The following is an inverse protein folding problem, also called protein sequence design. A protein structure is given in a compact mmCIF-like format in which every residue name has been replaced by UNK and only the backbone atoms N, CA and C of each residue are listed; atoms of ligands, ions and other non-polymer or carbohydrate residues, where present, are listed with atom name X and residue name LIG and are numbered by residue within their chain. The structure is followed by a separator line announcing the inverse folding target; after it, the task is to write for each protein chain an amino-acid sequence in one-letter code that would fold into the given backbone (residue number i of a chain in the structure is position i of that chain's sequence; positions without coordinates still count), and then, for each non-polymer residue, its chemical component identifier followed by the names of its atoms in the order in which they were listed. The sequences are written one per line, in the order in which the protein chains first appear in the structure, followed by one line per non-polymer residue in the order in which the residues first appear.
data_IF_877619728484
#
_entry.id   IF_877619728484
#
_cell.length_a   1.000
_cell.length_b   1.000
_cell.length_c   1.000
_cell.angle_alpha   90.00
_cell.angle_beta   90.00
_cell.angle_gamma   90.00
#
_symmetry.space_group_name_H-M   'P 1'
#
loop_
_entity.id
_entity.type
_entity.pdbx_description
1 polymer ?
#
# COMPACT_ATOMS: atom_id res chain seq x y z
N UNK A 1 40.97 20.16 67.85
CA UNK A 1 40.61 21.35 66.72
C UNK A 1 40.80 20.87 65.00
N UNK A 2 39.46 20.33 64.34
CA UNK A 2 40.17 20.19 62.52
C UNK A 2 39.13 19.01 61.95
N UNK A 3 38.15 19.38 61.73
CA UNK A 3 37.18 18.64 61.22
C UNK A 3 37.01 17.99 59.67
N UNK A 4 36.90 16.98 59.41
CA UNK A 4 37.11 16.14 58.44
C UNK A 4 35.75 16.25 57.64
N UNK A 5 35.57 17.47 56.94
CA UNK A 5 33.93 17.57 56.24
C UNK A 5 34.59 16.72 54.63
N UNK A 6 33.80 15.38 54.44
CA UNK A 6 33.82 14.69 53.67
C UNK A 6 32.56 15.20 52.56
N UNK A 7 32.75 15.30 51.57
CA UNK A 7 31.93 15.80 50.45
C UNK A 7 31.05 15.32 50.14
N UNK A 8 29.87 15.60 50.64
CA UNK A 8 28.24 14.74 50.18
C UNK A 8 27.14 15.65 49.70
N UNK A 9 27.35 16.00 48.16
CA UNK A 9 26.38 16.56 47.27
C UNK A 9 26.10 15.64 45.91
N UNK A 10 26.17 14.48 45.90
CA UNK A 10 26.02 13.85 44.72
C UNK A 10 24.97 13.07 44.60
N UNK A 11 23.36 13.40 44.49
CA UNK A 11 22.46 12.17 44.31
C UNK A 11 21.22 12.94 44.04
N UNK A 12 21.36 13.93 43.51
CA UNK A 12 19.93 14.90 42.61
C UNK A 12 20.10 14.56 41.39
N UNK A 13 21.06 14.37 40.47
CA UNK A 13 20.95 14.60 39.18
C UNK A 13 20.76 13.52 38.46
N UNK A 14 20.69 12.05 39.22
CA UNK A 14 20.48 10.90 38.26
C UNK A 14 19.46 10.41 38.27
N UNK A 15 18.32 10.84 39.05
CA UNK A 15 16.53 10.53 38.17
C UNK A 15 16.49 11.42 37.43
N UNK A 16 16.61 12.56 37.04
CA UNK A 16 16.50 13.45 36.06
C UNK A 16 16.41 12.61 34.18
N UNK A 17 17.71 12.58 34.63
CA UNK A 17 18.33 11.64 33.04
C UNK A 17 17.56 10.38 32.57
N UNK A 18 16.76 9.79 34.25
CA UNK A 18 16.03 8.30 33.97
C UNK A 18 15.09 8.73 33.93
N UNK A 19 14.40 9.72 34.05
CA UNK A 19 12.88 10.09 33.73
C UNK A 19 12.60 10.43 32.23
N UNK A 20 13.49 11.14 31.96
CA UNK A 20 13.81 11.71 30.58
C UNK A 20 13.92 10.46 29.25
N UNK A 21 14.69 9.78 29.71
CA UNK A 21 14.94 8.51 28.98
C UNK A 21 13.27 7.81 28.90
N UNK A 22 12.56 7.23 30.23
CA UNK A 22 11.40 6.74 30.64
C UNK A 22 10.89 7.15 29.52
N UNK A 23 9.92 8.76 29.45
CA UNK A 23 9.50 9.55 28.84
C UNK A 23 9.74 9.76 27.40
N UNK A 24 11.26 9.02 26.92
CA UNK A 24 11.56 9.24 25.58
C UNK A 24 11.03 7.72 25.00
N UNK A 25 11.51 6.68 25.74
CA UNK A 25 10.77 5.46 25.21
C UNK A 25 9.64 4.86 25.04
N UNK A 26 8.76 5.60 25.86
CA UNK A 26 6.88 5.64 26.61
C UNK A 26 6.52 6.09 25.19
N UNK A 27 7.10 7.20 25.11
CA UNK A 27 6.64 8.45 23.62
C UNK A 27 6.61 7.50 22.08
N UNK A 28 8.65 6.92 22.20
CA UNK A 28 8.28 6.00 20.65
C UNK A 28 7.24 4.85 20.67
N UNK A 29 7.11 4.55 21.80
CA UNK A 29 6.11 3.35 22.31
C UNK A 29 5.19 3.85 21.20
N UNK A 30 4.31 5.02 21.81
CA UNK A 30 2.91 5.61 22.02
C UNK A 30 2.87 6.24 19.91
N UNK A 31 3.94 6.15 19.28
CA UNK A 31 4.22 7.00 18.10
C UNK A 31 3.83 5.54 17.23
N UNK A 32 5.02 4.90 17.31
CA UNK A 32 5.05 3.06 16.81
C UNK A 32 3.52 2.59 17.18
N UNK A 33 3.07 2.51 18.26
CA UNK A 33 1.55 2.00 18.39
C UNK A 33 0.78 2.71 17.49
N UNK A 34 0.91 4.03 17.24
CA UNK A 34 -0.11 4.48 16.50
C UNK A 34 0.29 4.08 15.34
N UNK A 35 1.32 4.65 14.40
CA UNK A 35 1.79 4.07 12.80
C UNK A 35 1.48 2.66 12.30
N UNK A 36 1.81 1.79 13.73
CA UNK A 36 1.00 0.22 13.47
C UNK A 36 -0.38 0.02 13.32
N UNK A 37 -1.27 1.04 14.07
CA UNK A 37 -2.69 0.82 13.67
C UNK A 37 -3.18 1.67 12.40
N UNK A 38 -2.59 2.68 12.39
CA UNK A 38 -2.76 3.07 10.96
C UNK A 38 -2.08 2.54 9.53
N UNK A 39 -1.44 1.74 9.54
CA UNK A 39 -0.81 0.88 8.94
C UNK A 39 -1.85 0.41 8.10
N UNK A 40 -2.74 -0.44 8.90
CA UNK A 40 -4.17 -1.19 7.68
C UNK A 40 -4.49 0.33 6.88
N UNK A 41 -4.83 0.85 7.27
CA UNK A 41 -5.74 1.80 6.62
C UNK A 41 -4.85 2.69 5.35
N UNK A 42 -3.67 2.72 5.40
CA UNK A 42 -2.57 3.03 4.38
C UNK A 42 -2.34 1.66 3.61
N UNK A 43 -2.19 0.80 3.85
CA UNK A 43 -2.59 -0.08 3.22
C UNK A 43 -3.93 -0.59 2.21
N UNK A 44 -4.69 -0.18 2.97
CA UNK A 44 -6.63 -0.66 2.14
C UNK A 44 -6.33 0.38 1.36
N UNK A 45 -5.78 1.53 1.38
CA UNK A 45 -5.16 2.86 0.52
C UNK A 45 -4.44 2.44 -0.74
N UNK A 46 -3.54 2.15 -0.49
CA UNK A 46 -2.84 1.45 -1.97
C UNK A 46 -3.70 0.60 -2.39
N UNK A 47 -4.26 -1.14 -2.10
CA UNK A 47 -5.38 -1.89 -2.19
C UNK A 47 -6.12 -1.03 -3.44
N UNK A 48 -6.88 -0.17 -2.73
CA UNK A 48 -8.11 0.24 -3.67
C UNK A 48 -7.61 1.17 -4.60
N UNK A 49 -6.01 1.30 -5.00
CA UNK A 49 -5.56 1.93 -6.52
C UNK A 49 -5.35 0.87 -7.14
N UNK A 50 -5.39 -0.29 -7.26
CA UNK A 50 -4.82 -1.41 -8.20
C UNK A 50 -6.39 -1.49 -9.16
N UNK A 51 -5.59 -1.51 -10.22
CA UNK A 51 -6.53 -1.86 -11.35
C UNK A 51 -6.28 -2.95 -12.39
N UNK A 52 -6.90 -3.90 -12.82
CA UNK A 52 -6.35 -4.53 -13.97
C UNK A 52 -7.51 -4.25 -15.24
N UNK A 53 -6.35 -4.41 -16.17
CA UNK A 53 -6.91 -3.52 -17.51
C UNK A 53 -7.23 -5.24 -18.61
N UNK A 54 -8.27 -4.99 -18.74
CA UNK A 54 -8.97 -6.63 -19.82
C UNK A 54 -8.90 -5.50 -20.89
N UNK A 55 -7.57 -6.02 -22.33
CA UNK A 55 -7.46 -5.64 -23.49
C UNK A 55 -9.19 -6.40 -24.32
N UNK A 56 -9.78 -5.59 -24.59
CA UNK A 56 -10.95 -6.16 -25.78
C UNK A 56 -10.61 -6.81 -26.91
N UNK A 57 -10.83 -7.86 -27.84
CA UNK A 57 -10.59 -7.66 -28.92
C UNK A 57 -11.54 -7.22 -29.85
N UNK A 58 -10.87 -6.35 -31.48
CA UNK A 58 -11.03 -4.97 -31.65
C UNK A 58 -12.42 -5.62 -32.82
N UNK A 59 -12.71 -6.74 -32.58
CA UNK A 59 -14.77 -6.51 -33.36
C UNK A 59 -15.50 -6.97 -32.42
N UNK A 60 -15.44 -6.63 -31.18
CA UNK A 60 -16.81 -7.06 -30.27
C UNK A 60 -17.16 -5.86 -30.47
N UNK A 61 -18.62 -6.16 -30.39
CA UNK A 61 -20.30 -5.68 -30.62
C UNK A 61 -19.96 -4.87 -29.12
N UNK A 62 -20.49 -3.54 -29.30
CA UNK A 62 -21.13 -2.14 -28.03
C UNK A 62 -21.80 -3.35 -26.97
N UNK A 63 -22.94 -4.24 -27.43
CA UNK A 63 -23.48 -4.88 -26.74
C UNK A 63 -22.90 -6.03 -25.96
N UNK A 64 -22.25 -6.73 -25.92
CA UNK A 64 -21.03 -7.78 -25.63
C UNK A 64 -20.09 -7.36 -24.58
N UNK A 65 -19.32 -6.09 -24.90
CA UNK A 65 -18.53 -5.36 -24.02
C UNK A 65 -19.62 -4.55 -22.77
N UNK A 66 -20.50 -4.49 -23.15
CA UNK A 66 -21.92 -3.62 -22.06
C UNK A 66 -22.26 -5.03 -20.96
N UNK A 67 -22.56 -6.41 -22.08
CA UNK A 67 -22.73 -7.25 -21.00
C UNK A 67 -21.48 -7.92 -20.36
N UNK A 68 -19.86 -7.64 -20.89
CA UNK A 68 -19.11 -8.21 -19.79
C UNK A 68 -18.87 -7.36 -18.78
N UNK A 69 -19.55 -5.72 -19.07
CA UNK A 69 -19.12 -4.98 -17.99
C UNK A 69 -19.78 -5.38 -16.98
N UNK A 70 -21.27 -5.53 -17.14
CA UNK A 70 -22.26 -5.88 -15.72
C UNK A 70 -22.12 -7.59 -15.42
N UNK A 71 -21.31 -8.45 -15.99
CA UNK A 71 -21.12 -9.78 -15.60
C UNK A 71 -19.84 -9.37 -14.73
N UNK A 72 -19.32 -8.61 -14.48
CA UNK A 72 -17.79 -7.99 -13.96
C UNK A 72 -18.36 -7.13 -12.44
N UNK A 73 -19.37 -6.51 -12.66
CA UNK A 73 -19.98 -5.37 -11.58
C UNK A 73 -20.80 -6.96 -10.80
N UNK A 74 -21.16 -7.97 -11.04
CA UNK A 74 -21.65 -8.68 -10.10
C UNK A 74 -20.56 -9.51 -9.25
N UNK A 75 -19.45 -9.66 -9.75
CA UNK A 75 -18.81 -9.85 -9.16
C UNK A 75 -18.27 -9.98 -7.63
N UNK A 76 -17.80 -10.70 -6.88
CA UNK A 76 -17.32 -10.26 -5.31
C UNK A 76 -16.33 -10.05 -4.95
N UNK A 77 -15.24 -9.78 -6.35
CA UNK A 77 -14.21 -9.46 -6.03
C UNK A 77 -14.00 -7.88 -6.79
N UNK A 78 -14.88 -7.39 -7.92
CA UNK A 78 -14.79 -6.07 -8.40
C UNK A 78 -15.66 -5.36 -7.43
N UNK A 79 -14.81 -3.77 -7.72
CA UNK A 79 -15.37 -2.83 -7.31
C UNK A 79 -15.81 -1.90 -7.82
N UNK A 80 -15.84 -2.28 -9.23
CA UNK A 80 -16.33 -1.78 -10.10
C UNK A 80 -15.49 -1.09 -11.27
N UNK A 81 -16.23 -0.91 -12.78
CA UNK A 81 -15.33 -1.12 -13.95
C UNK A 81 -15.21 0.77 -14.75
N UNK A 82 -14.33 0.78 -15.78
CA UNK A 82 -14.40 1.95 -16.21
C UNK A 82 -13.89 1.44 -18.10
N UNK A 83 -15.02 2.11 -18.77
CA UNK A 83 -14.38 1.52 -20.42
C UNK A 83 -13.64 2.59 -20.93
N UNK A 84 -12.16 2.59 -21.07
CA UNK A 84 -11.71 3.36 -21.89
C UNK A 84 -10.94 2.96 -23.22
N UNK A 85 -11.39 4.01 -23.80
CA UNK A 85 -11.29 4.62 -25.37
C UNK A 85 -10.14 5.09 -25.92
N UNK A 86 -9.68 4.43 -27.16
CA UNK A 86 -8.27 4.79 -27.68
C UNK A 86 -8.18 6.68 -27.65
N UNK A 87 -9.22 7.18 -27.61
CA UNK A 87 -9.21 8.64 -27.77
C UNK A 87 -9.07 9.05 -26.53
N UNK A 88 -9.80 8.11 -24.79
CA UNK A 88 -9.49 8.57 -23.64
C UNK A 88 -8.32 8.36 -23.08
N UNK A 89 -7.57 7.45 -23.68
CA UNK A 89 -6.12 6.87 -23.35
C UNK A 89 -4.83 8.08 -24.15
N UNK A 90 -5.54 8.64 -25.07
CA UNK A 90 -4.68 9.10 -25.59
C UNK A 90 -4.85 10.67 -25.08
N UNK A 91 -6.12 11.45 -24.12
CA UNK A 91 -6.25 12.20 -23.96
C UNK A 91 -5.35 12.46 -22.97
N UNK A 92 -5.47 11.29 -21.67
CA UNK A 92 -4.54 10.95 -20.46
C UNK A 92 -3.51 10.90 -20.64
N UNK A 93 -2.98 10.37 -21.72
CA UNK A 93 -1.44 10.24 -22.21
C UNK A 93 -0.85 11.92 -22.34
N UNK A 94 -1.72 12.28 -23.34
CA UNK A 94 -1.34 13.72 -23.47
C UNK A 94 -0.91 14.65 -22.14
N UNK A 95 -2.11 14.22 -21.32
CA UNK A 95 -2.36 15.46 -20.08
C UNK A 95 -0.75 14.68 -18.82
N UNK A 96 -0.81 13.93 -19.13
CA UNK A 96 0.54 13.05 -18.22
C UNK A 96 1.53 13.10 -18.75
N UNK A 97 2.02 13.58 -20.20
CA UNK A 97 3.70 13.56 -20.91
C UNK A 97 3.86 14.83 -21.84
N UNK A 98 2.68 15.48 -21.60
CA UNK A 98 2.99 16.41 -22.94
C UNK A 98 2.30 16.19 -24.32
N UNK A 99 2.14 17.44 -25.26
CA UNK A 99 1.74 17.12 -26.49
C UNK A 99 2.74 16.56 -27.86
N UNK A 100 4.11 16.92 -27.10
CA UNK A 100 5.30 16.45 -27.64
C UNK A 100 5.69 14.88 -28.00
N UNK A 101 5.08 14.17 -26.83
CA UNK A 101 5.08 12.77 -26.99
C UNK A 101 4.10 12.08 -27.53
N UNK A 102 3.50 12.18 -28.19
CA UNK A 102 2.38 12.01 -29.29
C UNK A 102 2.63 12.18 -30.55
N UNK A 103 3.85 13.61 -31.17
CA UNK A 103 4.19 13.79 -31.99
C UNK A 103 5.09 12.20 -32.18
N UNK A 104 6.36 12.26 -31.36
CA UNK A 104 7.49 11.50 -31.31
C UNK A 104 7.19 9.91 -31.96
N UNK A 105 5.95 9.21 -31.47
CA UNK A 105 5.09 8.63 -31.47
C UNK A 105 4.06 7.95 -33.03
N UNK A 106 4.51 9.33 -33.94
CA UNK A 106 3.82 9.12 -34.92
C UNK A 106 2.12 9.58 -35.29
N UNK A 107 1.74 10.03 -34.02
CA UNK A 107 0.21 10.64 -33.97
C UNK A 107 -0.99 9.79 -34.10
N UNK A 108 -0.94 8.56 -34.13
CA UNK A 108 -1.35 7.37 -33.64
C UNK A 108 -1.56 6.59 -32.24
N UNK A 109 -2.67 6.50 -31.57
CA UNK A 109 -2.86 6.34 -30.46
C UNK A 109 -2.17 4.83 -29.98
N UNK A 110 -1.36 4.32 -30.05
CA UNK A 110 -0.68 2.54 -29.41
C UNK A 110 -1.79 2.03 -29.25
N UNK A 111 -2.79 2.50 -27.99
CA UNK A 111 -3.53 2.46 -26.80
C UNK A 111 -4.64 1.30 -28.00
N UNK A 112 -5.13 0.06 -27.68
CA UNK A 112 -5.87 -0.61 -27.63
C UNK A 112 -6.94 -0.24 -26.51
N UNK A 113 -8.25 -0.44 -26.90
CA UNK A 113 -9.49 -0.49 -26.38
C UNK A 113 -9.73 -1.40 -24.87
N UNK A 114 -9.47 -1.09 -23.83
CA UNK A 114 -9.76 -1.60 -22.87
C UNK A 114 -10.86 -1.30 -21.65
N UNK A 115 -11.21 -2.51 -20.82
CA UNK A 115 -11.60 -2.19 -19.39
C UNK A 115 -11.07 -2.43 -18.26
N UNK A 116 -10.77 -1.05 -17.77
CA UNK A 116 -10.33 -0.57 -16.13
C UNK A 116 -10.82 -1.34 -15.29
N UNK A 117 -10.90 -2.27 -14.67
CA UNK A 117 -11.35 -3.09 -13.41
C UNK A 117 -10.68 -2.66 -12.57
N UNK A 118 -11.52 -2.20 -11.28
CA UNK A 118 -10.91 -1.61 -10.08
C UNK A 118 -11.19 -2.88 -9.25
N UNK A 119 -10.41 -3.46 -8.50
CA UNK A 119 -10.47 -4.41 -7.53
C UNK A 119 -10.54 -4.19 -6.49
N UNK A 120 -11.51 -5.17 -5.52
CA UNK A 120 -11.73 -4.87 -4.01
C UNK A 120 -10.56 -4.82 -3.40
N UNK A 121 -10.07 -3.90 -2.31
CA UNK A 121 -9.19 -4.48 -1.40
C UNK A 121 -8.57 -5.66 -0.81
N UNK A 122 -9.97 -6.51 -0.36
CA UNK A 122 -9.83 -7.74 0.37
C UNK A 122 -8.67 -8.51 -0.66
N UNK A 123 -9.29 -8.28 -2.54
CA UNK A 123 -8.56 -9.60 -3.26
C UNK A 123 -7.53 -8.77 -3.54
N UNK A 124 -7.12 -7.90 -3.61
CA UNK A 124 -5.78 -6.89 -3.94
C UNK A 124 -4.56 -7.59 -3.43
N UNK A 125 -4.78 -8.72 -3.37
CA UNK A 125 -3.31 -9.83 -2.82
C UNK A 125 -2.92 -10.57 -4.00
N UNK A 126 -1.59 -11.07 -3.94
CA UNK A 126 -0.74 -11.63 -4.53
C UNK A 126 -1.54 -12.98 -5.33
N UNK A 127 -2.20 -13.90 -4.50
CA UNK A 127 -2.73 -14.98 -4.56
C UNK A 127 -4.18 -14.84 -5.17
N UNK A 128 -4.78 -13.83 -4.73
CA UNK A 128 -6.11 -13.09 -5.12
C UNK A 128 -6.20 -12.84 -6.84
N UNK A 129 -5.60 -12.06 -6.80
CA UNK A 129 -4.93 -11.33 -8.48
C UNK A 129 -4.91 -12.37 -9.44
N UNK A 130 -3.70 -13.50 -8.75
CA UNK A 130 -3.51 -14.76 -10.31
C UNK A 130 -4.77 -15.18 -10.00
N UNK A 131 -5.96 -16.07 -9.41
CA UNK A 131 -6.95 -16.36 -9.89
C UNK A 131 -7.53 -15.95 -10.32
N UNK A 132 -8.39 -14.78 -10.08
CA UNK A 132 -8.23 -13.84 -10.75
C UNK A 132 -8.32 -13.28 -12.20
N UNK A 133 -7.02 -13.39 -12.69
CA UNK A 133 -6.70 -12.86 -14.00
C UNK A 133 -6.46 -14.05 -14.55
N UNK A 134 -6.02 -14.86 -14.03
CA UNK A 134 -6.20 -16.65 -14.61
C UNK A 134 -7.65 -16.98 -15.40
N UNK A 135 -8.66 -16.98 -14.79
CA UNK A 135 -10.16 -16.92 -14.50
C UNK A 135 -10.65 -15.74 -15.95
N UNK A 136 -9.92 -14.45 -15.94
CA UNK A 136 -10.88 -13.38 -16.89
C UNK A 136 -9.95 -13.84 -18.72
N UNK A 137 -8.65 -14.49 -18.11
CA UNK A 137 -8.10 -15.04 -19.64
C UNK A 137 -8.42 -15.50 -20.45
N UNK A 138 -9.40 -16.76 -19.76
CA UNK A 138 -10.24 -17.48 -19.94
C UNK A 138 -11.47 -17.33 -21.40
N UNK A 139 -12.22 -15.77 -20.75
CA UNK A 139 -13.17 -15.03 -21.73
C UNK A 139 -12.67 -15.24 -23.01
N UNK A 140 -13.32 -15.78 -23.58
CA UNK A 140 -13.20 -15.43 -25.20
C UNK A 140 -13.34 -14.22 -25.94
N UNK A 141 -14.03 -13.16 -25.54
CA UNK A 141 -14.07 -12.07 -25.57
C UNK A 141 -12.85 -10.97 -25.50
N UNK A 142 -11.67 -10.94 -24.81
CA UNK A 142 -10.68 -10.77 -24.06
C UNK A 142 -9.28 -11.26 -24.82
N UNK A 143 -8.79 -10.12 -25.71
CA UNK A 143 -6.88 -10.31 -25.98
C UNK A 143 -6.24 -10.75 -25.09
N UNK A 144 -6.01 -9.96 -24.42
CA UNK A 144 -5.24 -9.97 -23.16
C UNK A 144 -5.76 -9.37 -21.34
N UNK A 145 -4.89 -9.61 -20.32
CA UNK A 145 -5.12 -9.27 -19.47
C UNK A 145 -4.21 -8.90 -18.54
N UNK A 146 -3.73 -7.81 -18.48
CA UNK A 146 -2.80 -7.56 -17.57
C UNK A 146 -2.84 -6.69 -16.47
N UNK A 147 -1.96 -7.00 -15.10
CA UNK A 147 -1.93 -6.13 -14.34
C UNK A 147 -0.61 -5.86 -13.70
N UNK A 148 -0.25 -4.69 -12.80
CA UNK A 148 1.48 -4.88 -12.14
C UNK A 148 1.64 -5.52 -11.29
N UNK A 149 1.78 -7.03 -11.53
CA UNK A 149 2.14 -8.05 -10.32
C UNK A 149 3.44 -7.08 -9.51
N UNK A 150 4.34 -7.07 -10.13
CA UNK A 150 5.35 -6.60 -8.91
C UNK A 150 4.92 -5.51 -8.03
N UNK A 151 4.06 -4.23 -7.95
CA UNK A 151 3.32 -3.34 -7.68
C UNK A 151 2.85 -4.37 -5.99
N UNK A 152 1.90 -5.06 -6.39
CA UNK A 152 1.15 -6.06 -5.67
C UNK A 152 2.07 -6.92 -4.66
N UNK A 153 2.68 -7.59 -4.83
CA UNK A 153 4.27 -8.35 -4.60
C UNK A 153 4.73 -7.25 -3.31
N UNK A 154 5.17 -6.69 -4.30
CA UNK A 154 6.05 -4.90 -3.57
C UNK A 154 5.48 -4.48 -1.93
N UNK A 155 4.19 -4.18 -2.23
CA UNK A 155 3.03 -3.98 -1.65
C UNK A 155 3.05 -5.24 -0.47
N UNK A 156 2.36 -5.84 -0.72
CA UNK A 156 2.52 -7.20 0.33
C UNK A 156 3.43 -7.20 1.02
N UNK A 157 4.77 -7.87 0.12
CA UNK A 157 6.03 -8.03 1.11
C UNK A 157 6.17 -6.96 1.81
N UNK A 158 6.24 -5.26 1.85
CA UNK A 158 6.76 -4.13 2.29
C UNK A 158 5.56 -3.83 3.68
N UNK A 159 4.25 -4.23 3.44
CA UNK A 159 3.62 -4.00 4.59
C UNK A 159 3.80 -5.22 5.67
N UNK A 160 3.83 -6.76 5.14
CA UNK A 160 4.26 -7.32 5.94
C UNK A 160 5.36 -7.30 6.72
N UNK A 161 6.23 -6.56 5.92
CA UNK A 161 7.75 -7.15 6.47
C UNK A 161 7.82 -5.61 7.80
N UNK A 162 6.81 -4.17 7.42
CA UNK A 162 6.68 -3.20 8.27
C UNK A 162 5.83 -3.62 9.52
N UNK A 163 4.87 -4.81 9.26
CA UNK A 163 4.04 -5.14 10.85
C UNK A 163 4.84 -5.88 11.20
N UNK A 164 5.55 -6.92 10.84
CA UNK A 164 6.22 -8.02 11.42
C UNK A 164 7.44 -7.24 12.42
N UNK A 165 8.43 -6.46 11.81
CA UNK A 165 9.34 -5.64 12.25
C UNK A 165 9.16 -4.66 13.00
N UNK A 166 7.94 -3.49 12.78
CA UNK A 166 7.13 -2.77 13.93
C UNK A 166 6.61 -3.28 15.14
N UNK A 167 6.14 -4.92 14.95
CA UNK A 167 5.57 -5.75 16.40
C UNK A 167 7.25 -6.27 17.13
N UNK A 168 8.25 -6.42 16.28
CA UNK A 168 9.45 -6.90 17.16
C UNK A 168 10.22 -5.47 17.58
N UNK A 169 10.14 -4.55 17.07
CA UNK A 169 10.69 -3.61 17.62
C UNK A 169 9.62 -2.69 18.85
N UNK A 170 8.31 -3.00 18.69
CA UNK A 170 7.50 -2.91 19.83
C UNK A 170 7.78 -3.65 21.12
N UNK A 171 8.02 -4.60 21.06
CA UNK A 171 8.70 -5.79 21.74
C UNK A 171 10.00 -5.82 22.38
N UNK A 172 10.93 -5.11 22.09
CA UNK A 172 12.02 -4.78 22.28
C UNK A 172 11.74 -3.24 23.29
N UNK A 173 11.28 -1.94 22.51
CA UNK A 173 10.94 -1.15 23.14
C UNK A 173 10.09 -1.35 24.77
N UNK A 174 9.56 -2.05 24.92
CA UNK A 174 8.57 -2.20 25.99
C UNK A 174 9.66 -3.17 26.89
N UNK A 175 10.58 -4.05 26.80
CA UNK A 175 11.41 -4.57 27.39
C UNK A 175 12.18 -4.20 28.00
N UNK A 176 12.63 -2.80 27.18
CA UNK A 176 13.65 -1.58 27.74
C UNK A 176 12.86 -0.74 28.10
N UNK A 177 11.33 -0.06 28.03
CA UNK A 177 10.70 0.48 29.30
C UNK A 177 10.44 0.01 30.42
N UNK A 178 10.29 -1.58 30.64
CA UNK A 178 10.59 -2.13 32.14
C UNK A 178 11.87 -2.03 32.56
N UNK A 179 12.44 -2.64 32.09
CA UNK A 179 13.64 -2.48 32.76
C UNK A 179 14.26 -1.34 33.20
N UNK A 180 13.85 -0.12 32.73
CA UNK A 180 14.40 1.46 33.23
C UNK A 180 13.81 1.02 34.32
N UNK A 181 12.26 1.07 34.66
CA UNK A 181 11.43 1.49 35.50
C UNK A 181 11.54 0.64 36.76
N UNK A 182 12.00 -0.67 36.41
CA UNK A 182 12.26 -1.63 37.65
C UNK A 182 14.23 -1.36 38.03
N UNK A 183 14.74 -0.62 36.84
CA UNK A 183 16.20 -0.19 37.69
C UNK A 183 15.92 0.67 38.38
N UNK A 184 15.00 1.56 38.31
CA UNK A 184 14.65 3.28 38.60
C UNK A 184 14.13 3.03 40.14
N UNK A 185 13.30 2.33 40.16
CA UNK A 185 12.20 2.14 41.36
C UNK A 185 12.59 1.39 42.14
#
# INVERSE_FOLDING_TARGET
MSASRRIKSRTRTTSLGTVIGITLVLWMLGIQGFVLFNARALERYFKEQVKVELFLKRDLKEVDVMRLRKELDLEPWSAGNVLVTPDQAAAAMKEELGEDFLEVLGGVSPIDPNIQLSIKPAYAQPDSMRWIVDGLRKDARLNDVSYNAAVIDNMERNFTALNIGGLVVLGLLLIVAVALINNTI
#
